data_IF_345062287921
#
_entry.id   IF_345062287921
#
_cell.length_a   1.000
_cell.length_b   1.000
_cell.length_c   1.000
_cell.angle_alpha   90.00
_cell.angle_beta   90.00
_cell.angle_gamma   90.00
#
_symmetry.space_group_name_H-M   'P 1'
#
loop_
_entity.id
_entity.type
_entity.pdbx_description
1 polymer ?
#
# COMPACT_ATOMS: atom_id res chain seq x y z
N UNK A 1 6.93 24.15 2.56
CA UNK A 1 7.65 23.08 3.43
C UNK A 1 9.35 23.25 3.30
N UNK A 2 10.27 23.35 2.43
CA UNK A 2 11.91 23.74 3.27
C UNK A 2 12.05 24.63 3.74
N UNK A 3 11.21 25.93 2.73
CA UNK A 3 11.48 27.29 3.13
C UNK A 3 10.33 27.98 4.65
N UNK A 4 9.64 26.90 4.80
CA UNK A 4 8.75 26.71 6.49
C UNK A 4 9.39 26.00 7.18
N UNK A 5 10.44 24.98 7.20
CA UNK A 5 11.24 24.49 7.89
C UNK A 5 12.31 25.32 8.52
N UNK A 6 12.79 24.90 10.29
CA UNK A 6 13.81 25.48 10.39
C UNK A 6 14.48 24.29 10.75
N UNK A 7 15.71 25.36 11.33
CA UNK A 7 16.98 23.42 11.50
C UNK A 7 16.11 22.77 13.07
N UNK A 8 15.50 23.43 13.87
CA UNK A 8 15.23 22.17 14.72
C UNK A 8 13.58 21.62 14.43
N UNK A 9 13.18 22.22 13.23
CA UNK A 9 11.92 20.85 12.45
C UNK A 9 12.69 20.24 11.09
N UNK A 10 12.47 18.95 12.10
CA UNK A 10 12.97 18.16 11.02
C UNK A 10 11.49 17.86 10.18
N UNK A 11 11.97 17.75 8.87
CA UNK A 11 10.67 16.84 7.69
C UNK A 11 10.74 15.63 7.65
N UNK A 12 9.88 14.77 7.42
CA UNK A 12 9.21 13.54 7.95
C UNK A 12 8.22 13.32 7.18
N UNK A 13 9.03 12.20 5.81
CA UNK A 13 7.96 11.49 4.91
C UNK A 13 7.83 10.15 5.61
N UNK A 14 6.12 9.91 5.57
CA UNK A 14 5.83 8.92 5.68
C UNK A 14 5.38 8.08 4.57
N UNK A 15 6.27 6.81 3.97
CA UNK A 15 6.56 5.82 3.00
C UNK A 15 5.24 5.60 3.04
N UNK A 16 4.70 5.72 1.13
CA UNK A 16 3.42 5.13 1.05
C UNK A 16 4.26 4.08 0.10
N UNK A 17 3.29 2.83 -0.24
CA UNK A 17 3.69 1.65 -1.17
C UNK A 17 3.89 2.07 -1.87
N UNK A 18 5.21 1.89 -2.57
CA UNK A 18 5.60 2.33 -4.26
C UNK A 18 5.99 3.38 -4.31
N UNK A 19 6.19 4.61 -3.64
CA UNK A 19 6.80 6.02 -3.24
C UNK A 19 7.49 6.48 -2.14
N UNK A 20 9.20 6.47 -2.64
CA UNK A 20 10.36 7.75 -2.31
C UNK A 20 10.46 8.74 -2.64
N UNK A 21 10.60 9.89 -2.02
CA UNK A 21 10.48 10.77 -2.82
C UNK A 21 11.95 11.33 -2.25
N UNK A 22 13.18 10.35 -1.84
CA UNK A 22 14.57 10.21 -1.71
C UNK A 22 15.07 11.18 -2.85
N UNK A 23 14.99 10.50 -4.25
CA UNK A 23 15.10 11.23 -5.60
C UNK A 23 15.06 12.73 -5.94
N UNK A 24 13.92 13.24 -5.66
CA UNK A 24 13.54 14.48 -5.14
C UNK A 24 14.14 15.65 -4.32
N UNK A 25 14.22 15.00 -3.23
CA UNK A 25 14.66 15.66 -2.15
C UNK A 25 16.21 15.72 -2.82
N UNK A 26 16.61 14.92 -3.16
CA UNK A 26 18.52 15.23 -3.65
C UNK A 26 18.15 16.12 -4.56
N UNK A 27 17.32 16.02 -5.71
CA UNK A 27 16.97 16.80 -7.18
C UNK A 27 16.88 18.23 -6.21
N UNK A 28 16.24 18.65 -5.44
CA UNK A 28 15.99 19.76 -4.69
C UNK A 28 17.05 20.31 -4.61
N UNK A 29 17.69 19.73 -3.35
CA UNK A 29 19.18 19.72 -2.65
C UNK A 29 20.08 20.24 -3.49
N UNK A 30 20.61 20.13 -4.99
CA UNK A 30 21.09 20.07 -6.13
C UNK A 30 20.83 21.34 -6.51
N UNK A 31 18.85 21.46 -7.10
CA UNK A 31 18.96 23.02 -7.29
C UNK A 31 18.85 23.96 -6.36
N UNK A 32 19.07 24.48 -5.40
CA UNK A 32 19.25 24.94 -4.17
C UNK A 32 20.65 24.94 -3.56
N UNK A 33 21.77 24.48 -4.93
CA UNK A 33 23.34 24.19 -3.88
C UNK A 33 23.48 23.96 -3.02
N UNK A 34 22.70 22.98 -1.85
CA UNK A 34 22.69 22.83 -0.88
C UNK A 34 23.62 21.40 -0.86
N UNK A 35 24.24 21.32 0.18
CA UNK A 35 25.36 19.61 0.11
C UNK A 35 24.36 18.67 0.96
N UNK A 36 23.79 17.65 0.15
CA UNK A 36 22.77 16.73 1.12
C UNK A 36 23.43 15.31 0.50
N UNK A 37 23.16 14.67 1.84
CA UNK A 37 23.63 13.26 2.11
C UNK A 37 23.03 12.85 2.67
N UNK A 38 22.55 11.04 2.08
CA UNK A 38 21.69 10.35 2.46
C UNK A 38 21.99 8.85 3.10
N UNK A 39 21.63 8.71 3.97
CA UNK A 39 22.03 7.53 5.37
C UNK A 39 20.49 6.58 5.69
N UNK A 40 21.01 5.34 4.71
CA UNK A 40 19.72 4.38 5.01
C UNK A 40 20.10 3.33 6.30
N UNK A 41 18.75 3.94 7.63
CA UNK A 41 18.76 3.40 7.98
C UNK A 41 18.73 2.00 8.57
N UNK A 42 19.64 1.14 9.20
CA UNK A 42 19.38 -0.14 9.46
C UNK A 42 20.66 -0.79 10.26
N UNK A 43 20.79 -1.93 10.78
CA UNK A 43 22.48 -2.40 11.62
C UNK A 43 22.96 -1.36 11.63
N UNK A 44 23.83 -0.85 12.52
CA UNK A 44 24.99 -0.16 12.87
C UNK A 44 25.38 1.24 12.20
N UNK A 45 24.45 1.73 11.23
CA UNK A 45 24.28 2.70 10.48
C UNK A 45 24.20 4.03 11.34
N UNK A 46 24.01 3.28 12.91
CA UNK A 46 23.46 5.04 13.68
C UNK A 46 24.99 5.81 14.00
N UNK A 47 25.75 5.41 13.83
CA UNK A 47 27.48 5.92 14.02
C UNK A 47 27.74 6.95 13.12
N UNK A 48 27.35 6.36 11.66
CA UNK A 48 27.78 7.05 10.60
C UNK A 48 26.28 8.61 10.31
N UNK A 49 25.37 8.28 11.12
CA UNK A 49 24.49 9.05 11.04
C UNK A 49 24.55 10.04 12.35
N UNK A 50 25.07 9.62 13.14
CA UNK A 50 25.67 11.26 14.50
C UNK A 50 26.92 11.72 13.72
N UNK A 51 27.54 11.67 13.20
CA UNK A 51 28.90 12.02 12.47
C UNK A 51 28.50 12.83 11.59
N UNK A 52 27.60 12.87 10.40
CA UNK A 52 27.06 13.25 9.37
C UNK A 52 26.46 14.52 10.11
N UNK A 53 25.25 14.49 10.86
CA UNK A 53 24.70 15.42 11.74
C UNK A 53 25.68 16.36 12.64
N UNK A 54 26.34 15.71 13.44
CA UNK A 54 27.70 16.83 13.83
C UNK A 54 27.99 17.72 12.65
N UNK A 55 28.37 17.24 11.80
CA UNK A 55 28.98 18.07 10.61
C UNK A 55 28.27 19.07 10.30
N UNK A 56 27.06 19.00 9.80
CA UNK A 56 26.02 19.55 8.80
C UNK A 56 25.34 20.71 9.92
N UNK A 57 25.50 20.02 10.87
CA UNK A 57 24.57 21.25 12.39
C UNK A 57 26.07 22.16 12.58
N UNK A 58 27.22 22.07 12.34
CA UNK A 58 28.00 23.17 12.02
C UNK A 58 28.52 24.02 10.68
N UNK A 59 28.76 23.50 9.48
CA UNK A 59 28.62 23.50 8.41
C UNK A 59 27.65 23.85 7.29
N UNK A 60 26.47 23.62 7.67
CA UNK A 60 24.82 23.47 7.04
C UNK A 60 25.48 22.53 6.21
N UNK A 61 23.89 22.33 5.84
CA UNK A 61 23.47 20.59 5.11
C UNK A 61 22.33 19.95 4.89
N UNK A 62 21.89 19.02 4.34
CA UNK A 62 20.68 18.34 4.09
C UNK A 62 21.04 17.35 4.59
N UNK A 63 20.39 15.91 6.03
CA UNK A 63 20.84 14.90 6.24
C UNK A 63 19.49 13.93 5.67
N UNK A 64 19.54 13.40 4.74
CA UNK A 64 18.53 12.55 4.84
C UNK A 64 18.76 10.94 5.30
N UNK A 65 17.82 10.73 6.21
CA UNK A 65 17.66 9.64 6.90
C UNK A 65 16.79 8.71 6.14
N UNK A 66 17.09 7.86 5.53
CA UNK A 66 15.85 6.82 4.82
C UNK A 66 15.78 5.60 5.69
N UNK A 67 14.53 5.29 5.46
CA UNK A 67 14.21 4.00 6.71
C UNK A 67 14.41 3.85 7.91
N UNK A 68 14.08 5.71 8.47
CA UNK A 68 14.17 5.25 10.33
C UNK A 68 13.39 4.25 10.61
N UNK A 69 11.97 3.90 10.25
CA UNK A 69 11.71 2.31 10.78
C UNK A 69 12.37 1.32 12.03
N UNK A 70 13.08 1.15 11.29
CA UNK A 70 14.74 0.08 11.37
C UNK A 70 15.24 0.60 12.73
N UNK A 71 15.27 1.72 12.91
CA UNK A 71 16.52 2.42 13.91
C UNK A 71 15.44 3.37 14.82
N UNK A 72 14.74 2.84 15.46
CA UNK A 72 13.29 3.81 16.29
C UNK A 72 14.02 4.28 17.68
N UNK A 73 15.41 3.24 18.17
CA UNK A 73 16.14 3.90 19.42
C UNK A 73 16.99 5.06 19.00
N UNK A 74 17.57 5.59 18.13
CA UNK A 74 17.98 6.58 16.92
C UNK A 74 17.14 7.76 16.95
N UNK A 75 16.25 6.95 16.53
CA UNK A 75 15.40 8.30 16.29
C UNK A 75 14.75 9.26 17.55
N UNK A 76 14.64 8.84 18.75
CA UNK A 76 14.43 9.18 20.47
C UNK A 76 15.16 9.69 20.61
N UNK A 77 17.03 9.23 20.29
CA UNK A 77 18.42 10.31 20.55
C UNK A 77 18.07 11.25 19.28
N UNK A 78 17.55 11.30 18.74
CA UNK A 78 17.96 12.31 17.61
C UNK A 78 17.12 13.35 18.12
N UNK A 79 16.20 12.86 18.57
CA UNK A 79 14.80 13.79 18.94
C UNK A 79 15.86 15.01 20.19
N UNK A 80 16.45 13.99 21.17
CA UNK A 80 16.96 14.79 22.48
C UNK A 80 18.18 15.42 22.02
N UNK A 81 19.14 15.31 21.08
CA UNK A 81 19.75 15.82 20.11
C UNK A 81 19.09 17.21 19.58
N UNK A 82 18.08 17.37 18.96
CA UNK A 82 18.00 18.44 18.20
C UNK A 82 17.02 19.69 19.41
N UNK A 83 16.41 18.61 20.23
CA UNK A 83 16.04 19.65 21.76
C UNK A 83 16.90 20.38 22.73
N UNK A 84 18.27 19.94 22.83
CA UNK A 84 19.11 20.37 23.72
C UNK A 84 20.33 21.24 23.02
N UNK A 85 20.54 20.92 21.60
CA UNK A 85 21.17 21.92 21.21
C UNK A 85 20.83 23.14 20.98
N UNK A 86 21.32 24.11 21.51
CA UNK A 86 21.48 25.55 21.67
C UNK A 86 21.77 25.98 19.51
N UNK A 87 22.86 26.19 19.43
CA UNK A 87 23.33 26.41 17.71
C UNK A 87 23.55 25.74 16.64
N UNK A 88 22.13 26.43 15.67
CA UNK A 88 22.33 25.42 14.27
C UNK A 88 22.58 26.50 13.37
N UNK A 89 23.02 25.79 12.14
CA UNK A 89 23.35 26.56 11.18
C UNK A 89 22.27 26.76 10.04
N UNK A 90 22.07 27.69 9.67
CA UNK A 90 21.08 28.44 9.14
C UNK A 90 20.15 26.98 8.00
N UNK A 91 21.02 26.66 7.00
CA UNK A 91 20.89 26.04 5.92
C UNK A 91 20.59 24.21 7.01
N UNK A 92 21.12 24.24 8.10
CA UNK A 92 20.66 22.77 8.30
C UNK A 92 19.62 22.20 8.33
N UNK A 93 19.14 21.13 7.71
CA UNK A 93 17.55 20.84 7.90
C UNK A 93 17.98 19.31 8.05
N UNK A 94 17.03 17.86 8.66
CA UNK A 94 16.66 16.69 8.62
C UNK A 94 15.89 16.47 7.84
N UNK A 95 15.82 15.26 6.96
CA UNK A 95 14.96 14.91 5.77
C UNK A 95 14.67 13.12 6.87
N UNK A 96 13.51 12.65 6.75
CA UNK A 96 13.41 11.65 7.84
C UNK A 96 12.49 10.92 6.43
N UNK A 97 12.69 9.87 6.21
CA UNK A 97 11.23 8.50 5.57
C UNK A 97 11.54 7.52 6.25
N UNK A 98 10.29 7.37 6.47
CA UNK A 98 9.94 5.93 7.10
C UNK A 98 8.46 5.67 7.11
N UNK A 99 7.98 4.46 7.34
CA UNK A 99 6.89 3.81 7.56
C UNK A 99 6.06 3.89 8.98
N UNK A 100 5.09 3.96 8.54
CA UNK A 100 4.54 4.23 9.92
C UNK A 100 4.54 3.23 11.25
N UNK A 101 4.74 3.61 12.40
CA UNK A 101 5.55 2.18 13.37
C UNK A 101 4.74 3.21 14.59
N UNK A 102 4.16 1.99 15.66
CA UNK A 102 3.45 2.28 17.16
C UNK A 102 4.60 2.86 17.92
N UNK A 103 5.82 2.06 17.60
CA UNK A 103 6.98 2.78 18.67
C UNK A 103 7.73 3.87 18.19
N UNK A 104 7.17 4.60 16.96
CA UNK A 104 8.13 6.01 16.92
C UNK A 104 7.88 6.98 17.59
N UNK A 105 9.09 7.42 17.92
CA UNK A 105 8.99 8.47 18.86
C UNK A 105 7.67 9.98 18.78
N UNK A 106 6.80 9.98 19.51
CA UNK A 106 6.07 10.70 19.49
C UNK A 106 6.48 12.18 19.98
N UNK A 107 7.33 12.78 20.87
CA UNK A 107 7.46 14.03 20.65
C UNK A 107 8.26 14.30 19.49
N UNK A 108 9.25 13.51 18.72
CA UNK A 108 9.92 13.91 17.45
C UNK A 108 8.62 14.15 16.08
N UNK A 109 7.68 13.42 16.09
CA UNK A 109 6.64 14.35 15.25
C UNK A 109 5.95 14.89 15.88
N UNK A 110 5.68 15.28 17.13
CA UNK A 110 5.25 16.89 17.86
C UNK A 110 5.64 17.94 16.99
N UNK A 111 7.19 17.75 17.07
CA UNK A 111 7.91 19.04 16.62
C UNK A 111 8.34 19.35 14.96
N UNK A 112 7.93 17.82 14.16
CA UNK A 112 8.34 17.65 12.85
C UNK A 112 7.70 18.59 12.39
N UNK A 113 7.40 18.51 10.58
CA UNK A 113 6.84 19.03 9.45
C UNK A 113 6.52 17.44 8.97
N UNK A 114 5.36 16.58 8.91
CA UNK A 114 4.74 15.90 8.29
C UNK A 114 4.85 15.99 6.72
N UNK A 115 4.93 15.11 5.71
CA UNK A 115 4.27 14.96 4.64
C UNK A 115 4.33 13.74 4.18
N UNK A 116 3.51 13.45 2.95
CA UNK A 116 3.85 12.09 2.29
C UNK A 116 3.10 12.18 0.94
N UNK A 117 4.10 11.44 0.32
CA UNK A 117 4.09 11.29 -0.96
C UNK A 117 3.30 9.80 -1.49
N UNK A 118 2.80 10.62 -2.10
CA UNK A 118 1.67 9.25 -2.34
C UNK A 118 1.64 9.08 -3.79
N UNK A 119 1.21 7.79 -4.61
CA UNK A 119 1.55 8.36 -5.96
C UNK A 119 -0.05 8.63 -6.66
N UNK A 120 -0.26 9.27 -7.47
CA UNK A 120 -1.15 9.82 -8.74
C UNK A 120 -2.43 9.16 -8.47
N UNK A 121 -3.15 9.05 -7.89
CA UNK A 121 -4.20 8.73 -7.85
C UNK A 121 -5.36 8.75 -10.00
N UNK A 122 -5.48 7.78 -9.93
CA UNK A 122 -6.74 7.47 -10.63
C UNK A 122 -5.45 7.48 -12.20
N UNK A 123 -6.34 6.72 -13.20
CA UNK A 123 -5.49 6.54 -14.60
C UNK A 123 -4.36 7.78 -15.46
N UNK A 124 -5.26 9.01 -15.68
CA UNK A 124 -4.82 9.84 -16.18
C UNK A 124 -3.46 10.69 -15.59
N UNK A 125 -3.82 10.70 -13.92
CA UNK A 125 -2.82 10.85 -13.34
C UNK A 125 -1.38 9.76 -13.13
N UNK A 126 -1.45 8.75 -13.24
CA UNK A 126 -0.58 7.74 -13.25
C UNK A 126 0.01 7.61 -14.84
N UNK A 127 -0.91 7.61 -15.64
CA UNK A 127 -0.25 7.61 -17.42
C UNK A 127 0.66 9.17 -17.43
N UNK A 128 -0.09 10.36 -16.70
CA UNK A 128 0.52 11.38 -17.25
C UNK A 128 2.35 11.31 -15.94
N UNK A 129 2.50 10.90 -14.90
CA UNK A 129 3.33 10.84 -14.78
C UNK A 129 4.03 10.08 -15.41
N UNK A 130 3.97 8.60 -15.74
CA UNK A 130 4.85 7.73 -16.20
C UNK A 130 5.42 8.06 -17.55
N UNK A 131 4.31 9.41 -18.86
CA UNK A 131 5.18 10.27 -19.47
C UNK A 131 5.89 10.74 -19.50
N UNK A 132 5.40 11.86 -18.19
CA UNK A 132 6.45 12.59 -17.85
C UNK A 132 7.68 12.54 -17.48
N UNK A 133 8.09 11.00 -16.69
CA UNK A 133 8.66 10.70 -16.17
C UNK A 133 10.14 9.89 -17.52
N UNK A 134 9.25 9.26 -18.28
CA UNK A 134 9.93 9.17 -19.61
C UNK A 134 11.13 10.09 -20.36
N UNK A 135 12.23 9.51 -20.91
CA UNK A 135 12.98 10.31 -21.77
C UNK A 135 13.31 9.85 -23.26
N UNK A 136 12.73 11.23 -23.80
CA UNK A 136 12.74 11.26 -25.34
C UNK A 136 13.46 10.05 -26.12
N UNK A 137 14.88 9.65 -25.16
CA UNK A 137 15.72 8.73 -25.59
C UNK A 137 14.62 7.64 -25.36
N UNK A 138 14.39 6.72 -24.49
CA UNK A 138 13.09 5.86 -24.19
C UNK A 138 12.37 6.14 -25.45
N UNK A 139 11.12 6.95 -25.08
CA UNK A 139 10.16 6.86 -26.56
C UNK A 139 10.70 6.97 -27.64
N UNK A 140 11.81 6.81 -28.54
CA UNK A 140 12.27 7.54 -29.48
C UNK A 140 12.65 6.47 -30.11
N UNK A 141 13.14 5.28 -29.06
CA UNK A 141 14.42 4.19 -29.20
C UNK A 141 14.05 3.17 -30.47
N UNK A 142 13.00 2.59 -30.55
CA UNK A 142 12.78 1.99 -31.98
C UNK A 142 11.73 2.63 -32.91
N UNK A 143 12.14 2.99 -34.09
CA UNK A 143 11.12 3.42 -35.23
C UNK A 143 10.16 2.61 -36.25
N UNK A 144 10.12 1.31 -35.11
CA UNK A 144 8.98 0.06 -35.13
C UNK A 144 7.77 0.95 -35.17
N UNK A 145 6.09 1.12 -35.95
CA UNK A 145 5.38 1.39 -35.22
C UNK A 145 4.85 0.62 -34.11
N UNK A 146 5.15 -0.74 -33.40
CA UNK A 146 5.04 -1.46 -32.68
C UNK A 146 5.01 -1.58 -31.15
N UNK A 147 6.53 -1.09 -31.40
CA UNK A 147 6.79 -0.62 -29.96
C UNK A 147 6.26 1.03 -29.05
N UNK A 148 5.88 2.06 -29.75
CA UNK A 148 5.18 2.88 -29.16
C UNK A 148 3.59 2.20 -28.68
N UNK A 149 3.45 1.39 -29.59
CA UNK A 149 1.79 1.03 -29.37
C UNK A 149 2.41 -0.38 -27.47
N UNK A 150 3.35 -0.88 -27.66
CA UNK A 150 3.60 -1.45 -26.60
C UNK A 150 3.95 -0.90 -25.44
N UNK A 151 4.37 0.22 -25.69
CA UNK A 151 5.02 1.16 -24.49
C UNK A 151 3.70 1.52 -24.16
N UNK A 152 2.49 2.51 -24.54
CA UNK A 152 1.55 2.60 -24.28
C UNK A 152 0.62 1.73 -23.41
N UNK A 153 0.62 0.72 -24.13
CA UNK A 153 -0.47 -0.97 -23.53
C UNK A 153 0.27 -1.21 -22.14
N UNK A 154 1.69 -0.74 -22.01
CA UNK A 154 2.60 -1.16 -20.95
C UNK A 154 2.05 -0.44 -19.63
N UNK A 155 2.64 1.05 -20.14
CA UNK A 155 2.23 2.25 -19.38
C UNK A 155 0.68 2.01 -18.91
N UNK A 156 -0.14 1.66 -19.58
CA UNK A 156 -1.54 1.27 -19.20
C UNK A 156 -1.88 0.71 -18.43
N UNK A 157 -1.26 -1.01 -19.03
CA UNK A 157 -1.22 -1.71 -17.44
C UNK A 157 -0.77 -1.09 -16.44
N UNK A 158 0.44 -1.14 -16.22
CA UNK A 158 1.15 -0.83 -15.03
C UNK A 158 0.46 0.39 -14.00
N UNK A 159 -0.18 1.14 -14.62
CA UNK A 159 -1.52 2.38 -13.75
C UNK A 159 -2.93 1.75 -13.62
N UNK A 160 -3.24 1.01 -14.37
CA UNK A 160 -4.29 -0.16 -13.62
C UNK A 160 -4.22 -1.17 -12.67
N UNK A 161 -3.07 -2.08 -12.58
CA UNK A 161 -2.49 -2.64 -11.36
C UNK A 161 -2.59 -2.01 -10.43
N UNK A 162 -1.47 -0.86 -10.83
CA UNK A 162 -1.19 -0.02 -9.38
C UNK A 162 -3.23 0.52 -9.02
N UNK A 163 -3.79 0.86 -9.60
CA UNK A 163 -5.18 1.65 -8.92
C UNK A 163 -5.60 0.46 -8.70
N UNK A 164 -6.08 -0.72 -9.46
CA UNK A 164 -6.94 -1.64 -8.83
C UNK A 164 -6.28 -2.05 -7.38
N UNK A 165 -5.27 -1.99 -6.76
CA UNK A 165 -5.30 -2.25 -5.25
C UNK A 165 -5.85 -1.50 -3.90
N UNK A 166 -6.27 0.00 -4.95
CA UNK A 166 -7.61 0.58 -3.77
C UNK A 166 -8.96 -0.14 -3.90
N UNK A 167 -9.53 -1.40 -4.44
CA UNK A 167 -10.32 -2.29 -4.11
C UNK A 167 -10.37 -2.90 -3.53
N UNK A 168 -9.07 -3.48 -2.62
CA UNK A 168 -9.05 -4.30 -2.08
C UNK A 168 -9.03 -6.04 -2.70
N UNK A 169 -9.65 -7.04 -1.74
CA UNK A 169 -10.02 -8.16 -2.60
C UNK A 169 -10.51 -8.28 -4.12
N UNK A 170 -11.08 -7.40 -4.26
CA UNK A 170 -12.00 -6.85 -5.64
C UNK A 170 -10.63 -6.88 -6.65
N UNK A 171 -9.87 -5.87 -6.16
CA UNK A 171 -8.85 -5.78 -7.09
C UNK A 171 -7.06 -6.77 -7.56
N UNK A 172 -7.01 -7.36 -6.07
CA UNK A 172 -6.44 -8.05 -5.45
C UNK A 172 -6.06 -8.45 -4.69
N UNK A 173 -6.36 -10.23 -4.67
CA UNK A 173 -6.37 -10.68 -2.91
C UNK A 173 -4.92 -10.46 -2.14
N UNK A 174 -4.26 -10.19 -2.81
CA UNK A 174 -3.10 -9.42 -1.56
C UNK A 174 -2.44 -8.43 -2.67
N UNK A 175 -2.25 -7.22 -1.79
CA UNK A 175 -1.72 -6.00 -2.20
C UNK A 175 -0.70 -6.17 -2.90
N UNK A 176 -0.23 -6.04 -3.58
CA UNK A 176 1.41 -6.17 -4.67
C UNK A 176 1.91 -5.05 -4.97
N UNK A 177 2.92 -4.66 -4.42
CA UNK A 177 3.73 -2.87 -4.61
C UNK A 177 4.40 -2.99 -5.78
N UNK A 178 3.50 -2.88 -7.19
CA UNK A 178 4.17 -2.89 -8.52
C UNK A 178 4.77 -1.19 -8.51
N UNK A 179 5.92 -1.34 -8.95
CA UNK A 179 6.80 0.00 -8.96
C UNK A 179 7.19 0.16 -10.21
N UNK A 180 7.93 1.59 -10.32
CA UNK A 180 8.65 2.03 -11.15
C UNK A 180 9.43 1.25 -12.30
N UNK A 181 10.70 0.63 -10.72
CA UNK A 181 11.20 -0.28 -11.90
C UNK A 181 10.85 -1.40 -12.61
N UNK A 182 9.37 -2.12 -12.32
CA UNK A 182 8.36 -3.04 -12.89
C UNK A 182 8.19 -2.38 -14.25
N UNK A 183 7.83 -1.63 -14.28
CA UNK A 183 7.46 -0.46 -15.89
C UNK A 183 8.41 -0.60 -16.59
N UNK A 184 9.96 0.27 -16.08
CA UNK A 184 11.26 0.58 -16.60
C UNK A 184 11.64 -0.95 -17.52
N UNK A 185 11.75 -2.09 -16.17
CA UNK A 185 12.09 -3.15 -16.94
C UNK A 185 11.48 -4.18 -17.74
N UNK A 186 10.01 -3.64 -18.06
CA UNK A 186 9.20 -3.76 -19.15
C UNK A 186 9.35 -3.35 -20.53
N UNK A 187 9.88 -2.06 -20.35
CA UNK A 187 9.96 -1.20 -21.30
C UNK A 187 11.78 -1.77 -21.86
N UNK A 188 12.21 -1.75 -21.17
CA UNK A 188 13.79 -1.97 -21.67
C UNK A 188 14.22 -3.71 -22.21
N UNK A 189 13.05 -4.59 -22.26
CA UNK A 189 12.75 -6.02 -22.68
C UNK A 189 12.11 -5.34 -24.18
N UNK A 190 10.97 -4.42 -24.55
CA UNK A 190 10.08 -4.29 -25.19
C UNK A 190 11.43 -3.89 -26.40
N UNK A 191 12.40 -2.68 -26.13
CA UNK A 191 13.05 -2.28 -26.67
C UNK A 191 14.24 -3.71 -27.33
N UNK A 192 14.64 -4.39 -26.40
CA UNK A 192 15.68 -5.31 -26.70
C UNK A 192 15.21 -6.31 -27.85
N UNK A 193 13.36 -6.68 -27.41
CA UNK A 193 12.61 -7.45 -28.19
C UNK A 193 12.69 -7.01 -29.77
N UNK A 194 12.38 -5.87 -29.71
CA UNK A 194 12.16 -5.36 -31.00
C UNK A 194 13.54 -4.51 -31.93
N UNK A 195 14.36 -4.79 -31.34
CA UNK A 195 16.18 -4.52 -31.96
C UNK A 195 16.66 -5.59 -32.38
N UNK A 196 16.18 -6.73 -31.57
CA UNK A 196 16.58 -8.32 -32.32
C UNK A 196 16.22 -8.50 -33.15
N UNK A 197 15.24 -8.50 -33.53
CA UNK A 197 13.89 -8.49 -34.67
C UNK A 197 14.03 -8.22 -35.95
N UNK A 198 14.64 -8.96 -37.20
CA UNK A 198 15.01 -8.17 -38.04
C UNK A 198 13.57 -7.73 -38.66
N UNK A 199 13.63 -6.57 -39.64
CA UNK A 199 12.87 -5.64 -40.16
C UNK A 199 11.85 -6.21 -40.70
N UNK A 200 11.50 -7.53 -41.29
CA UNK A 200 10.58 -8.59 -41.75
C UNK A 200 9.91 -9.18 -40.73
N UNK A 201 10.33 -9.64 -39.67
CA UNK A 201 10.40 -10.15 -38.58
C UNK A 201 8.75 -9.36 -37.62
N UNK A 202 8.10 -10.24 -37.48
CA UNK A 202 6.89 -9.70 -36.70
C UNK A 202 6.81 -9.80 -35.56
N UNK A 203 6.77 -9.15 -34.84
CA UNK A 203 6.78 -9.18 -32.98
C UNK A 203 6.40 -10.59 -32.25
N UNK A 204 6.49 -11.21 -31.56
CA UNK A 204 6.28 -12.51 -31.18
C UNK A 204 5.07 -11.92 -29.64
N UNK A 205 3.98 -12.25 -30.27
CA UNK A 205 2.78 -11.58 -29.03
C UNK A 205 2.98 -12.79 -28.06
N UNK A 206 3.12 -14.11 -28.23
CA UNK A 206 3.01 -15.11 -27.17
C UNK A 206 4.36 -14.94 -26.44
N UNK A 207 5.68 -14.16 -26.54
CA UNK A 207 7.05 -13.71 -26.14
C UNK A 207 6.47 -12.84 -25.40
N UNK A 208 5.97 -12.08 -25.49
CA UNK A 208 5.61 -10.45 -24.84
C UNK A 208 4.72 -10.27 -23.87
N UNK A 209 3.44 -11.56 -24.04
CA UNK A 209 2.44 -11.69 -23.25
C UNK A 209 3.14 -12.88 -21.67
N UNK A 210 4.06 -13.77 -22.20
CA UNK A 210 5.20 -14.05 -21.16
C UNK A 210 5.59 -13.46 -20.45
N UNK A 211 6.70 -12.85 -20.93
CA UNK A 211 7.40 -11.42 -20.42
C UNK A 211 7.00 -10.88 -18.92
N UNK A 212 5.72 -10.18 -19.84
CA UNK A 212 4.99 -9.18 -18.69
C UNK A 212 4.29 -10.09 -17.52
N UNK A 213 3.35 -10.69 -17.54
CA UNK A 213 2.50 -11.09 -16.96
C UNK A 213 3.40 -12.69 -16.02
N UNK A 214 4.35 -13.31 -16.67
CA UNK A 214 4.99 -14.61 -16.04
C UNK A 214 6.11 -13.90 -15.38
N UNK A 215 7.16 -13.24 -16.15
CA UNK A 215 8.40 -12.99 -15.55
C UNK A 215 8.44 -11.30 -14.90
N UNK A 216 7.99 -10.20 -15.23
CA UNK A 216 8.21 -8.61 -15.13
C UNK A 216 6.98 -8.33 -13.75
N UNK A 217 5.74 -8.54 -14.12
CA UNK A 217 4.66 -8.34 -13.12
C UNK A 217 4.33 -9.68 -12.36
N UNK A 218 4.06 -11.21 -13.09
CA UNK A 218 3.89 -11.86 -12.42
C UNK A 218 5.22 -12.27 -11.72
N UNK A 219 6.30 -12.17 -11.64
CA UNK A 219 7.43 -12.70 -10.74
C UNK A 219 6.79 -11.92 -9.25
N UNK A 220 6.03 -11.07 -8.92
CA UNK A 220 6.17 -10.22 -8.07
C UNK A 220 4.52 -11.11 -7.40
N UNK A 221 3.95 -11.39 -8.35
CA UNK A 221 2.08 -12.39 -8.11
C UNK A 221 2.46 -13.20 -7.17
N UNK A 222 1.96 -13.72 -6.44
CA UNK A 222 2.01 -14.69 -5.38
C UNK A 222 0.96 -15.67 -5.34
N UNK A 223 -0.34 -15.22 -5.70
CA UNK A 223 -1.78 -15.88 -5.57
C UNK A 223 -2.17 -16.43 -7.24
N UNK A 224 -2.45 -17.43 -7.01
CA UNK A 224 -2.83 -18.00 -8.57
C UNK A 224 -3.58 -17.60 -9.33
N UNK A 225 -4.34 -17.41 -8.61
CA UNK A 225 -6.18 -16.46 -9.34
C UNK A 225 -5.95 -15.40 -9.22
N UNK A 226 -4.67 -14.26 -8.91
CA UNK A 226 -4.34 -12.82 -9.06
C UNK A 226 -2.99 -13.14 -10.09
N UNK A 227 -2.47 -14.50 -10.71
CA UNK A 227 -1.56 -15.02 -11.58
C UNK A 227 -2.64 -14.74 -12.75
N UNK A 228 -3.94 -15.86 -12.94
CA UNK A 228 -5.05 -15.92 -13.84
C UNK A 228 -5.18 -14.47 -14.22
N UNK A 229 -5.51 -13.58 -13.47
CA UNK A 229 -6.27 -12.11 -13.53
C UNK A 229 -5.23 -11.23 -14.53
N UNK A 230 -3.84 -11.19 -13.94
CA UNK A 230 -2.42 -10.78 -14.78
C UNK A 230 -2.27 -11.26 -16.26
N UNK A 231 -2.50 -12.76 -16.49
CA UNK A 231 -2.84 -13.46 -17.74
C UNK A 231 -3.98 -13.17 -18.44
N UNK A 232 -5.02 -12.95 -17.83
CA UNK A 232 -5.93 -12.38 -18.76
C UNK A 232 -5.95 -11.08 -19.29
N UNK A 233 -5.49 -10.15 -18.57
CA UNK A 233 -5.18 -8.46 -19.02
C UNK A 233 -4.05 -9.19 -20.07
N UNK A 234 -3.26 -9.83 -19.84
CA UNK A 234 -2.31 -9.54 -20.74
C UNK A 234 -2.39 -10.23 -22.29
N UNK A 235 -3.46 -11.69 -22.41
CA UNK A 235 -4.39 -11.76 -23.47
C UNK A 235 -5.09 -10.86 -24.16
N UNK A 236 -5.60 -9.78 -23.04
CA UNK A 236 -6.39 -9.17 -23.75
C UNK A 236 -5.78 -7.94 -24.49
N UNK A 237 -4.85 -7.61 -24.01
CA UNK A 237 -4.39 -5.93 -24.33
C UNK A 237 -3.33 -6.60 -25.45
N UNK A 238 -2.23 -7.37 -24.96
CA UNK A 238 -0.98 -7.55 -25.81
C UNK A 238 -1.15 -9.15 -26.79
N UNK A 239 -2.08 -8.48 -27.79
CA UNK A 239 -2.86 -9.15 -28.59
C UNK A 239 -2.43 -8.12 -30.58
N UNK A 240 -2.05 -9.05 -31.82
CA UNK A 240 -1.58 -9.43 -32.79
C UNK A 240 -3.73 -7.86 -33.30
N UNK A 241 -4.66 -8.43 -33.10
CA UNK A 241 -5.80 -7.95 -32.95
C UNK A 241 -6.16 -6.59 -32.51
N UNK A 242 -5.69 -6.54 -31.36
CA UNK A 242 -5.86 -4.71 -30.50
C UNK A 242 -5.23 -4.22 -31.35
N UNK A 243 -4.17 -4.42 -31.81
CA UNK A 243 -3.02 -3.55 -32.60
C UNK A 243 -3.50 -3.14 -33.93
N UNK A 244 -3.95 -3.91 -35.16
CA UNK A 244 -4.63 -3.48 -36.21
C UNK A 244 -6.03 -3.33 -36.15
N UNK A 245 -6.89 -3.14 -35.05
CA UNK A 245 -8.38 -2.69 -34.61
C UNK A 245 -8.17 -1.25 -34.36
N UNK A 246 -8.53 -0.23 -35.35
CA UNK A 246 -8.11 0.99 -35.13
C UNK A 246 -9.56 1.77 -34.14
N UNK A 247 -10.76 1.03 -34.39
CA UNK A 247 -11.47 1.29 -32.74
C UNK A 247 -11.48 0.38 -31.97
N UNK A 248 -10.39 -0.13 -31.78
CA UNK A 248 -10.16 -0.65 -30.03
C UNK A 248 -9.93 0.41 -29.17
N UNK A 249 -10.76 0.38 -28.09
CA UNK A 249 -10.65 1.11 -27.09
C UNK A 249 -10.59 0.38 -25.59
N UNK A 250 -10.02 0.97 -24.57
CA UNK A 250 -10.01 0.17 -23.19
C UNK A 250 -11.35 0.16 -22.61
N UNK A 251 -11.55 1.35 -22.86
CA UNK A 251 -12.74 1.70 -22.22
C UNK A 251 -13.43 2.91 -22.69
N UNK A 252 -14.97 3.46 -22.71
CA UNK A 252 -15.04 4.62 -23.62
C UNK A 252 -14.46 5.84 -22.51
N UNK A 253 -13.90 6.67 -23.54
CA UNK A 253 -13.05 8.05 -23.12
C UNK A 253 -11.51 7.03 -22.34
N UNK A 254 -11.02 6.06 -23.17
CA UNK A 254 -9.74 5.81 -22.92
C UNK A 254 -9.13 4.86 -24.25
N UNK A 255 -8.86 5.52 -25.26
CA UNK A 255 -8.64 4.92 -26.45
C UNK A 255 -7.09 4.63 -26.43
N UNK A 256 -6.90 3.78 -27.52
CA UNK A 256 -5.73 3.65 -28.09
C UNK A 256 -4.79 4.19 -28.41
N UNK A 257 -3.85 5.13 -27.83
CA UNK A 257 -3.10 6.09 -28.35
C UNK A 257 -2.33 5.78 -30.13
N UNK A 258 -2.98 6.51 -30.94
CA UNK A 258 -1.75 6.16 -32.43
C UNK A 258 -1.39 7.33 -32.86
N UNK A 259 -0.26 8.02 -32.95
CA UNK A 259 0.13 9.04 -33.05
C UNK A 259 1.46 8.66 -34.03
N UNK A 260 1.54 9.25 -35.78
CA UNK A 260 2.34 9.27 -36.34
C UNK A 260 3.47 10.40 -36.09
N UNK A 261 2.91 11.14 -35.17
CA UNK A 261 4.11 12.59 -34.84
C UNK A 261 4.59 11.41 -33.40
N UNK A 262 6.06 11.91 -33.29
CA UNK A 262 7.25 11.19 -32.12
C UNK A 262 7.10 12.28 -31.35
N UNK A 263 6.06 13.04 -30.83
CA UNK A 263 6.36 13.25 -29.24
C UNK A 263 5.40 12.72 -28.26
N UNK A 264 6.49 12.95 -26.80
CA UNK A 264 5.34 12.68 -25.97
C UNK A 264 4.15 13.74 -25.47
N UNK A 265 4.68 14.49 -25.92
CA UNK A 265 4.00 16.11 -25.52
C UNK A 265 2.56 15.89 -26.40
N UNK A 266 2.20 14.87 -27.63
CA UNK A 266 1.08 14.56 -28.13
C UNK A 266 0.18 13.43 -27.25
N UNK A 267 0.86 12.98 -26.83
CA UNK A 267 0.66 11.59 -25.61
C UNK A 267 0.21 12.61 -24.37
N UNK A 268 0.63 13.39 -23.96
CA UNK A 268 0.24 14.46 -22.42
C UNK A 268 -0.99 14.85 -23.19
N UNK A 269 -0.75 15.34 -24.24
CA UNK A 269 -2.23 16.53 -24.23
C UNK A 269 -3.16 15.88 -24.56
N UNK A 270 -3.48 14.24 -25.32
CA UNK A 270 -4.39 13.57 -24.79
C UNK A 270 -5.08 13.11 -23.55
N UNK A 271 -3.53 12.63 -22.87
CA UNK A 271 -3.65 12.33 -21.59
C UNK A 271 -4.31 13.59 -20.67
N UNK A 272 -4.30 14.73 -20.78
CA UNK A 272 -4.76 15.81 -20.43
C UNK A 272 -6.25 15.85 -20.36
N UNK A 273 -6.99 15.59 -21.39
CA UNK A 273 -8.06 15.61 -21.72
C UNK A 273 -9.26 14.20 -21.19
N UNK A 274 -8.11 13.34 -20.22
CA UNK A 274 -9.10 12.15 -19.71
C UNK A 274 -9.66 12.81 -18.53
N UNK A 275 -10.77 11.77 -18.53
CA UNK A 275 -11.77 12.06 -17.16
C UNK A 275 -10.59 12.45 -16.11
N UNK A 276 -11.13 13.11 -14.85
CA UNK A 276 -9.98 12.82 -13.43
C UNK A 276 -10.78 11.95 -12.37
N UNK A 277 -11.89 11.09 -12.88
CA UNK A 277 -12.83 10.31 -11.93
C UNK A 277 -12.67 8.93 -13.01
N UNK A 278 -12.25 8.02 -12.38
CA UNK A 278 -12.35 6.83 -13.35
C UNK A 278 -13.24 6.01 -13.22
N UNK A 279 -14.18 5.63 -13.90
CA UNK A 279 -15.38 4.88 -13.15
C UNK A 279 -14.90 3.14 -13.39
N UNK A 280 -15.16 2.69 -12.53
CA UNK A 280 -14.34 0.46 -11.94
C UNK A 280 -14.18 0.01 -13.26
N UNK A 281 -15.16 0.24 -14.29
CA UNK A 281 -15.32 -0.48 -15.53
C UNK A 281 -13.57 -0.38 -16.52
N UNK A 282 -12.91 0.80 -16.11
CA UNK A 282 -12.00 0.99 -16.84
C UNK A 282 -10.83 0.12 -16.26
N UNK A 283 -10.90 -0.04 -15.22
CA UNK A 283 -10.03 -1.23 -14.73
C UNK A 283 -10.59 -3.00 -14.81
N UNK A 284 -11.41 -3.16 -15.49
CA UNK A 284 -12.04 -3.96 -15.42
C UNK A 284 -12.79 -4.89 -14.27
N UNK A 285 -13.23 -4.37 -13.64
CA UNK A 285 -14.41 -4.17 -12.63
C UNK A 285 -15.81 -3.83 -13.07
N UNK A 286 -16.60 -4.90 -11.83
CA UNK A 286 -18.00 -4.20 -12.21
C UNK A 286 -18.06 -3.13 -11.52
N UNK A 287 -19.49 -1.91 -11.95
CA UNK A 287 -19.78 -0.70 -11.13
C UNK A 287 -19.29 -0.79 -9.93
N UNK A 288 -20.29 -1.99 -9.12
CA UNK A 288 -20.27 -1.80 -7.61
C UNK A 288 -19.29 -1.73 -6.99
N UNK A 289 -18.27 -1.91 -7.56
CA UNK A 289 -16.81 -1.71 -7.22
C UNK A 289 -16.56 -0.72 -6.24
N UNK A 290 -17.34 0.57 -7.45
CA UNK A 290 -17.06 1.89 -6.45
C UNK A 290 -18.34 1.70 -5.14
N UNK A 291 -19.38 1.31 -5.09
CA UNK A 291 -19.68 1.32 -3.76
C UNK A 291 -19.03 0.78 -2.47
N UNK A 292 -18.27 -0.49 -2.70
CA UNK A 292 -17.52 -1.20 -1.97
C UNK A 292 -16.68 -0.31 -1.55
N UNK A 293 -15.60 0.12 -2.46
CA UNK A 293 -14.34 1.29 -1.80
C UNK A 293 -15.04 2.54 -1.50
N UNK A 294 -15.90 3.59 -1.80
CA UNK A 294 -16.17 4.16 -1.10
C UNK A 294 -17.08 4.31 0.47
N UNK A 295 -17.83 2.59 0.61
CA UNK A 295 -18.22 2.16 1.95
C UNK A 295 -17.03 1.80 2.89
N UNK A 296 -16.21 1.45 2.51
CA UNK A 296 -14.91 1.24 3.10
C UNK A 296 -14.03 2.26 3.65
N UNK A 297 -14.35 2.96 2.61
CA UNK A 297 -13.26 4.66 2.78
C UNK A 297 -13.94 5.53 3.89
N UNK A 298 -15.45 5.34 3.75
CA UNK A 298 -16.37 6.26 4.73
C UNK A 298 -16.17 5.64 6.10
N UNK A 299 -16.25 4.27 6.07
CA UNK A 299 -16.17 3.69 7.41
C UNK A 299 -14.68 3.78 7.53
N UNK A 300 -13.34 3.67 7.29
CA UNK A 300 -12.31 4.78 7.66
C UNK A 300 -12.50 5.88 8.31
N UNK A 301 -12.92 6.61 7.66
CA UNK A 301 -13.09 8.16 8.04
C UNK A 301 -13.67 8.62 9.15
N UNK A 302 -14.85 7.92 9.20
CA UNK A 302 -16.09 7.87 10.41
C UNK A 302 -15.24 7.11 12.00
N UNK A 303 -14.69 5.89 11.73
CA UNK A 303 -13.61 5.77 12.39
C UNK A 303 -12.79 6.42 13.14
N UNK A 304 -11.78 6.73 11.90
CA UNK A 304 -11.18 8.04 12.98
C UNK A 304 -11.51 9.47 12.95
N UNK A 305 -12.83 10.02 12.72
CA UNK A 305 -13.12 10.82 13.14
C UNK A 305 -13.78 10.63 14.87
N UNK A 306 -14.24 9.32 15.10
CA UNK A 306 -14.47 8.89 16.62
C UNK A 306 -13.54 8.91 17.36
N UNK A 307 -12.19 8.31 17.18
CA UNK A 307 -10.61 8.29 17.70
C UNK A 307 -10.27 9.97 17.89
N UNK A 308 -10.71 10.61 17.15
CA UNK A 308 -10.28 11.94 17.23
C UNK A 308 -11.13 12.46 18.25
N UNK A 309 -12.22 12.36 18.33
CA UNK A 309 -12.97 13.09 19.53
C UNK A 309 -12.44 12.78 21.00
N UNK A 310 -13.05 14.14 22.10
CA UNK A 310 -11.76 14.24 22.78
C UNK A 310 -13.40 13.42 23.70
N UNK A 311 -12.48 12.07 24.52
CA UNK A 311 -13.34 11.37 25.35
C UNK A 311 -13.24 12.05 26.28
N UNK A 312 -13.08 13.08 26.80
CA UNK A 312 -13.58 13.95 27.32
C UNK A 312 -15.30 13.99 27.98
N UNK A 313 -15.65 13.39 28.83
CA UNK A 313 -17.05 13.19 29.41
C UNK A 313 -18.47 14.49 29.43
N UNK A 314 -18.47 14.21 27.95
CA UNK A 314 -19.98 14.73 27.97
C UNK A 314 -20.34 13.91 29.19
N UNK A 315 -20.84 14.91 30.33
CA UNK A 315 -22.00 14.21 31.49
C UNK A 315 -23.36 14.38 30.71
N UNK A 316 -23.39 13.44 29.67
CA UNK A 316 -24.73 13.20 28.87
C UNK A 316 -25.52 12.48 29.67
N UNK A 317 -26.64 12.35 30.49
CA UNK A 317 -27.75 11.34 31.35
C UNK A 317 -27.85 10.24 30.47
N UNK A 318 -26.84 9.64 30.29
CA UNK A 318 -26.90 8.02 29.47
C UNK A 318 -26.44 7.31 30.42
N UNK A 319 -26.99 5.97 30.77
CA UNK A 319 -25.96 4.54 30.56
C UNK A 319 -24.88 4.90 30.60
N UNK A 320 -24.14 4.51 32.07
CA UNK A 320 -22.54 4.16 32.13
C UNK A 320 -22.03 3.34 31.26
N UNK A 321 -20.74 3.54 30.96
CA UNK A 321 -19.85 2.82 30.01
C UNK A 321 -19.47 1.55 30.64
N UNK A 322 -19.71 1.27 32.20
CA UNK A 322 -20.19 -0.04 32.39
C UNK A 322 -21.31 -0.80 32.36
N UNK A 323 -22.31 -0.10 32.60
CA UNK A 323 -23.68 -0.61 32.50
C UNK A 323 -23.82 -1.12 30.88
N UNK A 324 -23.28 -0.34 29.78
CA UNK A 324 -23.45 -0.49 28.44
C UNK A 324 -22.81 -1.91 28.64
N UNK A 325 -21.46 -2.21 28.61
CA UNK A 325 -20.61 -3.27 28.86
C UNK A 325 -21.38 -4.65 29.52
N UNK A 326 -21.94 -4.26 30.87
CA UNK A 326 -22.94 -5.04 31.32
C UNK A 326 -23.99 -6.10 30.53
N UNK A 327 -24.37 -4.97 29.76
CA UNK A 327 -25.91 -5.50 28.97
C UNK A 327 -25.27 -5.78 27.68
N UNK A 328 -24.31 -5.44 27.11
CA UNK A 328 -23.66 -6.19 26.11
C UNK A 328 -23.20 -7.97 26.12
N UNK A 329 -22.66 -7.76 27.24
CA UNK A 329 -22.27 -9.22 28.08
C UNK A 329 -22.84 -9.91 28.25
N UNK A 330 -23.96 -9.76 28.57
CA UNK A 330 -25.54 -10.31 29.14
C UNK A 330 -26.27 -10.95 27.45
N UNK A 331 -26.13 -10.23 26.95
CA UNK A 331 -26.89 -10.53 25.76
C UNK A 331 -26.33 -11.57 24.74
N UNK A 332 -24.79 -11.26 24.70
CA UNK A 332 -24.08 -11.92 24.30
C UNK A 332 -24.12 -13.10 24.70
N UNK A 333 -24.23 -13.51 26.34
CA UNK A 333 -24.04 -14.93 26.98
C UNK A 333 -25.55 -15.50 26.47
N UNK A 334 -26.66 -14.94 26.52
CA UNK A 334 -28.03 -15.06 26.24
C UNK A 334 -27.93 -15.71 25.25
N UNK A 335 -27.13 -15.24 24.22
CA UNK A 335 -27.11 -16.35 22.94
C UNK A 335 -26.29 -16.95 22.60
N UNK A 336 -25.35 -17.66 23.58
CA UNK A 336 -24.13 -18.79 23.25
C UNK A 336 -24.92 -19.74 23.58
N UNK A 337 -24.21 -20.86 22.64
CA UNK A 337 -25.18 -22.20 22.32
C UNK A 337 -25.01 -22.84 23.84
N UNK A 338 -25.45 -23.90 24.24
CA UNK A 338 -24.77 -24.57 25.51
C UNK A 338 -23.87 -25.78 25.36
N UNK A 339 -22.99 -25.91 26.36
CA UNK A 339 -21.68 -26.81 25.72
C UNK A 339 -22.18 -28.02 25.44
N UNK A 340 -20.96 -28.63 24.89
CA UNK A 340 -21.72 -30.09 24.32
C UNK A 340 -21.16 -31.13 25.65
N UNK A 341 -22.23 -32.01 25.41
CA UNK A 341 -22.56 -32.62 26.71
C UNK A 341 -21.33 -33.94 25.94
N UNK A 342 -20.53 -34.40 26.82
CA UNK A 342 -19.30 -34.95 26.20
C UNK A 342 -19.90 -36.30 26.53
N UNK A 343 -20.78 -37.04 27.52
CA UNK A 343 -21.24 -38.21 27.09
C UNK A 343 -22.20 -38.50 25.70
N UNK A 344 -23.00 -37.84 25.79
CA UNK A 344 -23.95 -38.17 24.42
C UNK A 344 -23.22 -37.69 23.18
N UNK A 345 -22.13 -36.69 22.60
CA UNK A 345 -21.35 -36.59 22.08
C UNK A 345 -20.63 -38.29 21.72
N UNK A 346 -20.34 -38.80 22.95
CA UNK A 346 -19.39 -40.05 22.89
C UNK A 346 -20.14 -41.31 22.00
N UNK A 347 -21.87 -41.35 23.12
CA UNK A 347 -22.34 -42.17 22.21
C UNK A 347 -22.76 -42.39 20.81
N UNK A 348 -22.85 -40.47 20.55
CA UNK A 348 -23.44 -40.63 18.96
C UNK A 348 -21.97 -41.20 18.37
N UNK A 349 -20.61 -40.49 18.48
CA UNK A 349 -19.65 -40.98 17.77
C UNK A 349 -19.89 -42.84 17.74
N UNK A 350 -19.81 -43.89 18.79
CA UNK A 350 -20.18 -44.86 18.63
C UNK A 350 -21.30 -45.65 17.86
N UNK A 351 -22.33 -44.87 17.69
CA UNK A 351 -23.33 -45.41 16.45
C UNK A 351 -23.14 -44.86 15.46
N UNK A 352 -22.14 -43.87 15.06
CA UNK A 352 -21.61 -43.34 13.53
C UNK A 352 -20.55 -43.80 13.40
N UNK A 353 -20.10 -44.73 13.87
CA UNK A 353 -19.14 -45.63 13.35
C UNK A 353 -17.57 -45.11 14.15
N UNK A 354 -17.31 -45.32 15.11
CA UNK A 354 -16.18 -44.38 15.94
C UNK A 354 -14.74 -44.34 14.95
N UNK A 355 -14.47 -44.97 14.41
CA UNK A 355 -13.14 -45.10 13.35
C UNK A 355 -13.67 -44.48 12.11
N UNK A 356 -14.60 -43.97 11.81
CA UNK A 356 -15.06 -43.43 10.33
C UNK A 356 -14.08 -42.51 10.56
N UNK A 357 -13.57 -41.45 9.28
CA UNK A 357 -12.61 -40.50 9.19
C UNK A 357 -13.19 -39.02 9.25
N UNK A 358 -14.41 -39.14 9.16
CA UNK A 358 -15.70 -38.29 9.08
C UNK A 358 -15.64 -38.04 10.56
N UNK A 359 -15.88 -38.83 11.22
CA UNK A 359 -16.17 -38.52 13.26
C UNK A 359 -15.22 -38.60 13.93
N UNK A 360 -14.00 -38.95 13.53
CA UNK A 360 -12.37 -38.17 13.68
C UNK A 360 -12.81 -36.68 13.92
N UNK A 361 -12.80 -36.43 12.96
CA UNK A 361 -12.92 -34.73 12.26
C UNK A 361 -13.79 -33.96 13.72
N UNK A 362 -15.44 -34.57 13.14
CA UNK A 362 -16.02 -33.67 13.87
C UNK A 362 -15.56 -34.10 15.60
N UNK A 363 -15.11 -35.14 16.33
CA UNK A 363 -14.44 -34.97 17.30
C UNK A 363 -14.03 -34.15 17.20
N UNK A 364 -12.94 -34.08 16.33
CA UNK A 364 -11.55 -32.11 16.73
C UNK A 364 -12.11 -31.53 16.71
N UNK A 365 -13.05 -31.59 15.75
CA UNK A 365 -14.11 -29.94 15.45
C UNK A 365 -14.99 -29.65 16.81
N UNK A 366 -15.55 -30.75 17.24
CA UNK A 366 -15.99 -30.13 18.57
C UNK A 366 -15.45 -30.41 20.27
N UNK A 367 -14.27 -30.59 20.28
CA UNK A 367 -13.22 -30.30 21.13
C UNK A 367 -12.95 -28.91 21.44
N UNK A 368 -12.76 -28.37 19.95
CA UNK A 368 -12.26 -27.00 19.66
C UNK A 368 -12.94 -26.17 19.87
N UNK A 369 -14.39 -26.55 19.26
CA UNK A 369 -15.20 -25.44 19.67
C UNK A 369 -15.65 -25.36 21.33
N UNK A 370 -15.67 -26.52 22.13
CA UNK A 370 -15.95 -26.84 23.18
C UNK A 370 -15.20 -25.97 23.88
N UNK A 371 -13.57 -25.99 24.29
CA UNK A 371 -12.64 -25.01 24.42
C UNK A 371 -12.84 -23.28 24.18
N UNK A 372 -13.63 -23.52 22.41
CA UNK A 372 -13.39 -21.30 22.27
C UNK A 372 -14.97 -21.49 23.09
N UNK A 373 -16.14 -21.96 23.14
CA UNK A 373 -17.50 -21.79 24.16
C UNK A 373 -16.78 -21.67 25.51
N UNK A 374 -15.87 -22.76 26.23
CA UNK A 374 -15.80 -21.97 27.93
C UNK A 374 -15.16 -20.94 28.26
N UNK A 375 -13.64 -20.92 27.19
CA UNK A 375 -13.46 -19.75 27.31
C UNK A 375 -14.02 -18.58 27.14
N UNK A 376 -14.87 -18.14 26.19
CA UNK A 376 -15.82 -17.34 25.66
C UNK A 376 -16.50 -17.18 26.56
N UNK A 377 -17.60 -18.41 27.47
CA UNK A 377 -18.05 -17.89 28.73
C UNK A 377 -17.76 -17.85 29.83
N UNK A 378 -16.62 -18.17 30.29
CA UNK A 378 -15.47 -18.04 31.38
C UNK A 378 -15.31 -16.21 31.53
N UNK A 379 -14.81 -15.92 30.42
CA UNK A 379 -14.44 -14.05 30.22
C UNK A 379 -15.90 -13.20 30.38
N UNK A 380 -16.62 -13.59 29.69
CA UNK A 380 -17.77 -12.24 29.66
C UNK A 380 -18.27 -12.81 31.42
N UNK A 381 -18.60 -13.59 32.01
CA UNK A 381 -18.95 -14.34 33.34
C UNK A 381 -17.93 -13.38 34.05
N UNK A 382 -16.63 -13.60 34.03
CA UNK A 382 -15.55 -12.41 34.75
C UNK A 382 -15.67 -11.56 34.18
N UNK A 383 -15.86 -10.99 33.25
CA UNK A 383 -15.82 -9.61 32.82
C UNK A 383 -17.77 -8.97 33.69
N UNK A 384 -18.44 -9.34 33.72
CA UNK A 384 -19.63 -9.07 34.87
C UNK A 384 -19.21 -8.94 36.45
N UNK A 385 -18.39 -10.26 36.68
CA UNK A 385 -18.40 -9.72 37.84
C UNK A 385 -17.21 -8.84 38.05
N UNK A 386 -15.94 -8.20 37.06
CA UNK A 386 -15.35 -7.25 37.44
C UNK A 386 -16.05 -6.03 37.29
N UNK A 387 -17.15 -5.87 36.59
CA UNK A 387 -18.00 -4.48 36.59
C UNK A 387 -18.82 -4.41 37.82
N UNK A 388 -19.14 -5.98 38.35
CA UNK A 388 -19.86 -5.48 39.60
C UNK A 388 -18.67 -5.68 40.90
N UNK A 389 -17.71 -5.57 40.46
CA UNK A 389 -16.28 -5.22 41.51
C UNK A 389 -16.01 -5.99 42.59
N UNK A 390 -16.32 -7.42 41.98
CA UNK A 390 -16.60 -8.34 43.18
C UNK A 390 -14.78 -9.09 42.32
N UNK A 391 -14.62 -9.34 41.52
CA UNK A 391 -12.96 -9.53 41.07
C UNK A 391 -11.99 -8.48 40.46
N UNK A 392 -11.09 -8.82 40.56
CA UNK A 392 -9.64 -7.73 39.92
C UNK A 392 -9.74 -8.10 38.37
N UNK A 393 -9.54 -7.14 37.59
CA UNK A 393 -9.78 -7.71 35.89
C UNK A 393 -8.21 -7.80 36.19
N UNK A 394 -7.64 -9.32 35.83
CA UNK A 394 -6.27 -9.81 35.74
C UNK A 394 -5.85 -9.49 34.65
N UNK A 395 -4.71 -9.00 33.83
CA UNK A 395 -4.18 -7.95 32.35
C UNK A 395 -4.06 -9.77 31.42
N UNK A 396 -4.24 -10.75 31.94
CA UNK A 396 -4.07 -12.04 31.09
C UNK A 396 -5.88 -12.24 30.26
N UNK A 397 -5.27 -11.45 29.32
CA UNK A 397 -5.70 -11.28 27.79
C UNK A 397 -5.34 -10.20 26.69
#
# INVERSE_FOLDING_TARGET
>A
MVQESRPRTPLINFLSMGSDPTVEIEELAKRQLVNCQSISMGQAQEIHARKLIDAFVVQGGWALLQNCHLGLEYMSELFGFITQRETFHDQFRVWITTEPHMSFPMSLLQIAIKFTSQPPAGLRAGLRRTYSSMSNQMFNHSSRPEYKFLLYVTSFLHTVVQERRKFGPLGWNIPYEFNYADWYASCLFMQNHCEGLSKKDEVSWVTIRYMIAEVQYGGRVTDDYDKRLLNAFASTWFTSGVYFDPLFNFYPSYPLLRFDGNTTDQYLAVIDKMPQTDPPPVYCLHANADITYQTTRTSVLLGTVIEIQPKESVETAGESTESIVARIAKDMLEKMPPLYEEHICRERYKEMGATTPLVIVLRQEIDRMQRVLKTVSTTLKDLLLAVDGAIIMNEVF
#
